data_IF_554151741831
#
_entry.id   IF_554151741831
#
_cell.length_a   1.000
_cell.length_b   1.000
_cell.length_c   1.000
_cell.angle_alpha   90.00
_cell.angle_beta   90.00
_cell.angle_gamma   90.00
#
_symmetry.space_group_name_H-M   'P 1'
#
loop_
_entity.id
_entity.type
_entity.pdbx_description
1 polymer ?
#
# COMPACT_ATOMS: atom_id res chain seq x y z
N UNK A 1 13.82 4.08 32.36
CA UNK A 1 13.44 3.97 31.14
C UNK A 1 13.03 2.73 31.05
N UNK A 2 11.89 2.71 30.77
CA UNK A 2 10.49 1.67 30.86
C UNK A 2 11.10 0.81 29.11
N UNK A 3 11.12 -0.84 29.98
CA UNK A 3 11.48 -1.26 28.99
C UNK A 3 10.34 -1.29 27.61
N UNK A 4 11.21 -1.00 26.15
CA UNK A 4 9.97 -0.94 25.27
C UNK A 4 9.27 -2.08 25.13
N UNK A 5 8.27 -2.77 25.14
CA UNK A 5 7.37 -3.97 25.20
C UNK A 5 7.56 -4.11 23.74
N UNK A 6 8.59 -5.32 23.32
CA UNK A 6 8.57 -6.06 21.70
C UNK A 6 7.24 -5.85 21.20
N UNK A 7 6.76 -4.86 19.91
CA UNK A 7 5.45 -5.27 19.26
C UNK A 7 5.23 -6.51 18.61
N UNK A 8 4.35 -7.54 18.83
CA UNK A 8 4.23 -8.60 18.56
C UNK A 8 4.03 -9.02 16.71
N UNK A 9 4.92 -9.86 16.57
CA UNK A 9 5.31 -9.97 14.64
C UNK A 9 3.64 -10.21 14.43
N UNK A 10 2.47 -10.38 14.56
CA UNK A 10 1.82 -10.84 14.20
C UNK A 10 0.60 -9.61 14.68
N UNK A 11 -0.75 -9.64 14.38
CA UNK A 11 -2.03 -9.39 14.99
C UNK A 11 -2.69 -10.78 15.86
N UNK A 12 -3.33 -10.30 16.75
CA UNK A 12 -4.70 -11.34 17.03
C UNK A 12 -5.57 -10.96 16.14
N UNK A 13 -6.44 -12.23 15.81
CA UNK A 13 -7.83 -12.75 15.12
C UNK A 13 -8.59 -11.37 15.63
N UNK A 14 -8.82 -11.14 16.52
CA UNK A 14 -9.64 -9.50 17.27
C UNK A 14 -8.93 -8.47 17.07
N UNK A 15 -7.92 -8.26 17.14
CA UNK A 15 -7.31 -6.77 15.99
C UNK A 15 -7.16 -6.75 15.53
N UNK A 16 -6.54 -7.84 14.18
CA UNK A 16 -6.96 -7.67 12.70
C UNK A 16 -8.86 -7.57 12.61
N UNK A 17 -9.38 -8.45 12.83
CA UNK A 17 -10.82 -7.94 12.66
C UNK A 17 -11.22 -6.65 13.13
N UNK A 18 -10.68 -5.80 13.96
CA UNK A 18 -11.36 -4.25 14.58
C UNK A 18 -10.28 -3.51 13.45
N UNK A 19 -9.02 -3.51 13.31
CA UNK A 19 -8.57 -2.72 12.39
C UNK A 19 -9.16 -2.84 10.85
N UNK A 20 -9.65 -3.51 10.66
CA UNK A 20 -9.82 -4.22 9.34
C UNK A 20 -11.46 -3.37 9.12
N UNK A 21 -11.96 -3.56 10.40
CA UNK A 21 -13.59 -3.04 10.06
C UNK A 21 -13.48 -1.54 10.47
N UNK A 22 -12.74 -0.78 10.99
CA UNK A 22 -12.34 0.70 11.12
C UNK A 22 -12.12 1.45 9.54
N UNK A 23 -10.86 0.10 9.24
CA UNK A 23 -10.39 0.45 7.59
C UNK A 23 -11.66 0.69 7.01
N UNK A 24 -12.64 -0.25 6.46
CA UNK A 24 -13.71 -0.21 5.68
C UNK A 24 -14.48 0.90 6.25
N UNK A 25 -14.53 1.46 7.33
CA UNK A 25 -15.47 2.50 7.78
C UNK A 25 -15.01 3.55 7.06
N UNK A 26 -13.75 3.91 7.82
CA UNK A 26 -13.30 5.16 7.11
C UNK A 26 -12.96 4.92 5.33
N UNK A 27 -12.84 4.21 5.05
CA UNK A 27 -12.75 4.04 3.39
C UNK A 27 -13.95 4.49 2.39
N UNK A 28 -15.46 4.01 3.10
CA UNK A 28 -16.30 4.17 3.05
C UNK A 28 -16.82 5.52 3.09
N UNK A 29 -16.23 6.14 3.77
CA UNK A 29 -16.47 8.09 4.15
C UNK A 29 -15.98 8.45 2.82
N UNK A 30 -14.50 8.02 2.65
CA UNK A 30 -13.77 8.74 1.24
C UNK A 30 -14.75 8.60 0.00
N UNK A 31 -15.30 6.98 0.04
CA UNK A 31 -15.81 7.02 -1.05
C UNK A 31 -17.30 7.53 -1.52
N UNK A 32 -17.63 7.88 -0.18
CA UNK A 32 -19.26 8.79 -0.22
C UNK A 32 -19.28 9.92 -0.26
N UNK A 33 -18.07 10.75 -0.54
CA UNK A 33 -17.58 12.16 -0.21
C UNK A 33 -17.33 12.43 -1.79
N UNK A 34 -18.41 13.14 -2.24
CA UNK A 34 -18.07 13.97 -3.53
C UNK A 34 -16.39 14.75 -3.99
N UNK A 35 -16.36 15.25 -2.86
CA UNK A 35 -14.83 15.93 -2.90
C UNK A 35 -14.07 15.09 -3.29
N UNK A 36 -13.64 13.90 -3.36
CA UNK A 36 -12.87 12.90 -4.18
C UNK A 36 -13.17 12.24 -5.66
N UNK A 37 -13.84 12.91 -6.00
CA UNK A 37 -13.96 12.22 -7.58
C UNK A 37 -13.20 11.75 -8.39
N UNK A 38 -11.40 12.44 -8.29
CA UNK A 38 -10.51 11.84 -8.79
C UNK A 38 -10.17 10.81 -8.13
N UNK A 39 -9.51 9.63 -8.97
CA UNK A 39 -9.22 8.45 -7.85
C UNK A 39 -7.94 8.87 -7.29
N UNK A 40 -7.14 9.37 -7.78
CA UNK A 40 -6.21 9.71 -7.23
C UNK A 40 -5.90 11.10 -5.76
N UNK A 41 -6.85 11.56 -5.73
CA UNK A 41 -7.48 12.48 -4.56
C UNK A 41 -7.95 11.17 -3.57
N UNK A 42 -9.10 10.54 -4.00
CA UNK A 42 -9.52 9.36 -2.95
C UNK A 42 -8.35 8.13 -2.47
N UNK A 43 -7.14 8.09 -3.59
CA UNK A 43 -6.19 6.93 -3.24
C UNK A 43 -5.07 8.58 -2.06
N UNK A 44 -5.03 9.55 -1.91
CA UNK A 44 -3.82 10.23 -1.02
C UNK A 44 -5.28 10.01 0.26
N UNK A 45 -6.30 10.58 0.59
CA UNK A 45 -7.54 10.23 1.19
C UNK A 45 -7.27 8.85 2.31
N UNK A 46 -7.29 7.81 1.33
CA UNK A 46 -7.61 6.21 2.26
C UNK A 46 -5.75 6.25 2.90
N UNK A 47 -5.01 7.04 2.50
CA UNK A 47 -3.78 7.06 3.06
C UNK A 47 -3.39 7.29 4.80
N UNK A 48 -4.61 8.24 4.69
CA UNK A 48 -4.52 9.29 5.99
C UNK A 48 -4.93 8.12 7.18
N UNK A 49 -6.03 6.94 6.74
CA UNK A 49 -6.73 6.52 7.44
C UNK A 49 -5.79 5.07 8.10
N UNK A 50 -4.52 4.41 7.38
CA UNK A 50 -3.34 3.97 7.71
C UNK A 50 -3.14 4.31 8.99
N UNK A 51 -3.52 3.63 9.59
CA UNK A 51 -2.37 3.77 11.59
C UNK A 51 -1.08 3.81 11.09
N UNK A 52 -0.79 2.64 10.30
CA UNK A 52 0.60 1.58 10.43
C UNK A 52 1.96 2.77 9.23
N UNK A 53 2.78 3.40 9.67
CA UNK A 53 3.62 3.80 8.71
C UNK A 53 4.19 2.92 7.27
N UNK A 54 4.01 1.62 7.75
CA UNK A 54 4.80 0.52 6.79
C UNK A 54 3.66 0.27 6.08
N UNK A 55 2.50 0.26 6.21
CA UNK A 55 1.32 0.08 5.01
C UNK A 55 0.61 1.57 4.49
N UNK A 56 0.93 2.48 5.34
CA UNK A 56 1.08 3.56 4.19
C UNK A 56 2.31 4.45 3.10
N UNK A 57 3.64 3.05 3.54
CA UNK A 57 4.35 3.54 2.63
C UNK A 57 4.22 2.10 1.45
N UNK A 58 3.37 1.05 1.78
CA UNK A 58 3.25 -0.20 0.99
C UNK A 58 2.20 0.42 0.21
N UNK A 59 1.35 0.81 0.71
CA UNK A 59 -0.19 1.78 -0.04
C UNK A 59 0.75 2.67 -1.21
N UNK A 60 1.33 3.86 -0.61
CA UNK A 60 1.69 4.74 -1.57
C UNK A 60 2.61 3.84 -2.74
N UNK A 61 3.32 2.81 -2.50
CA UNK A 61 4.21 2.16 -3.30
C UNK A 61 3.22 1.37 -4.37
N UNK A 62 2.28 0.67 -3.63
CA UNK A 62 0.90 0.10 -4.48
C UNK A 62 0.24 0.69 -5.61
N UNK A 63 -0.42 2.01 -4.85
CA UNK A 63 -0.92 2.62 -5.94
C UNK A 63 -0.36 3.45 -7.19
N UNK A 64 0.76 4.30 -6.69
CA UNK A 64 2.00 4.42 -7.45
C UNK A 64 1.96 3.60 -8.94
N UNK A 65 2.49 2.78 -8.26
CA UNK A 65 2.98 1.36 -9.04
C UNK A 65 2.42 0.96 -10.13
N UNK A 66 0.28 0.69 -9.64
CA UNK A 66 -0.45 0.56 -9.89
C UNK A 66 -0.76 1.33 -10.90
N UNK A 67 -0.76 2.82 -11.28
CA UNK A 67 -1.26 3.78 -11.88
C UNK A 67 -0.56 3.87 -12.79
N UNK A 68 1.11 3.82 -12.86
CA UNK A 68 1.81 3.59 -13.44
C UNK A 68 2.25 2.38 -14.61
N UNK A 69 0.85 1.37 -14.28
CA UNK A 69 0.94 0.04 -14.88
C UNK A 69 -0.48 0.64 -15.70
N UNK A 70 -1.33 1.12 -14.92
CA UNK A 70 -2.14 1.31 -16.47
C UNK A 70 -2.47 2.52 -17.22
N UNK A 71 -1.24 3.14 -16.93
CA UNK A 71 -0.62 4.43 -18.06
C UNK A 71 0.29 4.01 -18.98
N UNK A 72 0.76 2.25 -18.94
CA UNK A 72 1.64 2.03 -19.73
C UNK A 72 3.30 2.55 -19.54
N UNK A 73 3.46 3.25 -18.26
CA UNK A 73 4.55 4.16 -18.35
C UNK A 73 5.69 3.34 -17.24
N UNK A 74 5.13 1.46 -17.24
CA UNK A 74 6.44 1.05 -16.56
C UNK A 74 7.45 0.74 -17.15
N UNK A 75 8.72 1.33 -17.02
CA UNK A 75 10.05 1.13 -17.74
C UNK A 75 10.47 -0.19 -17.74
N UNK A 76 9.99 -1.07 -17.12
CA UNK A 76 10.65 -2.55 -17.10
C UNK A 76 10.05 -3.47 -15.11
N UNK A 77 9.81 -4.37 -15.65
CA UNK A 77 8.84 -5.51 -14.70
C UNK A 77 10.02 -6.80 -15.37
N UNK A 78 9.55 -7.16 -13.67
CA UNK A 78 10.75 -8.65 -13.91
C UNK A 78 9.05 -9.45 -14.15
N UNK A 79 9.29 -10.93 -14.18
CA UNK A 79 8.41 -11.95 -14.42
C UNK A 79 7.60 -11.89 -12.48
N UNK A 80 5.96 -11.76 -13.15
CA UNK A 80 5.00 -11.62 -11.89
C UNK A 80 5.04 -10.55 -11.28
N UNK A 81 5.69 -9.53 -11.27
CA UNK A 81 5.80 -8.28 -10.50
C UNK A 81 4.42 -7.27 -10.67
N UNK A 82 3.59 -7.69 -12.12
CA UNK A 82 2.25 -6.89 -12.25
C UNK A 82 1.53 -7.34 -10.83
N UNK A 83 1.35 -8.68 -11.38
CA UNK A 83 0.79 -9.55 -10.57
C UNK A 83 0.86 -9.32 -9.10
N UNK A 84 2.29 -9.02 -8.66
CA UNK A 84 2.38 -8.67 -7.19
C UNK A 84 1.50 -7.11 -6.76
N UNK A 85 2.03 -6.28 -8.13
CA UNK A 85 1.50 -4.55 -7.83
C UNK A 85 0.10 -4.98 -7.36
N UNK A 86 -0.63 -5.65 -8.76
CA UNK A 86 -1.93 -5.19 -8.69
C UNK A 86 -2.85 -5.96 -7.67
N UNK A 87 -2.15 -7.34 -6.95
CA UNK A 87 -2.65 -8.02 -5.27
C UNK A 87 -2.38 -7.21 -4.30
N UNK A 88 -1.57 -6.36 -4.30
CA UNK A 88 -1.08 -5.78 -2.91
C UNK A 88 -2.36 -4.18 -2.99
N UNK A 89 -2.30 -3.66 -4.26
CA UNK A 89 -3.17 -2.38 -4.35
C UNK A 89 -4.35 -3.53 -4.17
N UNK A 90 -5.34 -4.17 -4.63
CA UNK A 90 -6.30 -4.78 -4.18
C UNK A 90 -6.26 -5.02 -2.74
N UNK A 91 -5.40 -5.32 -2.39
CA UNK A 91 -5.35 -6.28 -1.09
C UNK A 91 -5.30 -4.45 -0.16
N UNK A 92 -5.39 -3.90 -0.15
CA UNK A 92 -5.43 -2.42 0.14
C UNK A 92 -6.37 -2.06 0.46
N UNK A 93 -7.29 -1.73 -1.02
CA UNK A 93 -8.39 -1.74 -0.90
C UNK A 93 -9.83 -1.78 -0.18
N UNK A 94 -9.32 -3.98 -0.58
CA UNK A 94 -10.32 -4.61 0.71
C UNK A 94 -9.95 -4.95 2.11
N UNK A 95 -9.08 -4.45 2.61
CA UNK A 95 -8.71 -4.54 4.12
C UNK A 95 -7.62 -3.39 4.83
N UNK A 96 -7.28 -2.69 3.70
CA UNK A 96 -5.97 -1.95 4.28
C UNK A 96 -4.74 -2.44 4.30
N UNK A 97 -4.15 -3.73 3.51
CA UNK A 97 -3.41 -4.50 3.50
C UNK A 97 -3.32 -5.34 4.56
N UNK A 98 -4.00 -5.10 5.77
CA UNK A 98 -3.56 -5.83 7.31
C UNK A 98 -3.82 -7.40 6.94
N UNK A 99 -2.53 -8.04 7.46
CA UNK A 99 -2.16 -9.32 7.43
C UNK A 99 -2.18 -10.25 8.75
N UNK A 100 -2.34 -11.26 8.85
CA UNK A 100 -1.72 -11.95 10.21
C UNK A 100 -0.07 -11.57 10.56
N UNK A 101 0.55 -11.49 9.50
CA UNK A 101 1.89 -11.21 9.65
C UNK A 101 2.87 -9.79 9.03
N UNK A 102 2.90 -8.96 9.94
CA UNK A 102 3.14 -8.00 9.88
C UNK A 102 4.59 -8.48 9.00
N UNK A 103 5.32 -9.68 9.31
CA UNK A 103 6.43 -9.41 7.78
C UNK A 103 6.40 -9.39 6.68
N UNK A 104 5.00 -10.36 6.70
CA UNK A 104 4.96 -10.23 5.39
C UNK A 104 4.42 -9.01 4.09
N UNK A 105 3.77 -8.22 5.15
CA UNK A 105 3.27 -6.60 5.33
C UNK A 105 4.63 -5.95 4.60
N UNK A 106 6.43 -5.84 5.51
CA UNK A 106 7.21 -5.50 5.45
C UNK A 106 7.61 -5.99 3.99
N UNK A 107 7.46 -7.58 4.09
CA UNK A 107 8.45 -8.20 2.57
C UNK A 107 7.87 -7.18 1.62
N UNK A 108 6.85 -7.51 1.25
CA UNK A 108 5.71 -6.87 0.00
C UNK A 108 6.00 -5.35 0.24
N UNK A 109 6.08 -4.79 1.19
CA UNK A 109 6.59 -3.43 1.05
C UNK A 109 8.38 -2.91 0.64
N UNK A 110 8.67 -3.85 1.14
CA UNK A 110 10.40 -3.56 0.25
C UNK A 110 10.32 -4.31 -1.15
N UNK A 111 9.68 -5.24 -1.48
CA UNK A 111 10.13 -5.47 -2.87
C UNK A 111 9.07 -4.38 -3.43
N UNK A 112 8.08 -3.81 -3.26
CA UNK A 112 7.14 -2.98 -3.92
C UNK A 112 8.65 -1.60 -3.81
N UNK A 113 9.01 -0.94 -2.98
CA UNK A 113 9.98 -0.22 -3.05
C UNK A 113 11.46 -0.11 -3.59
N UNK A 114 11.68 -1.76 -3.49
CA UNK A 114 12.60 -1.78 -5.14
C UNK A 114 12.06 -1.45 -6.36
N UNK A 115 11.06 -2.06 -6.53
CA UNK A 115 10.23 -1.58 -8.22
C UNK A 115 10.49 -0.30 -8.17
N UNK A 116 9.53 0.79 -7.22
CA UNK A 116 9.96 1.71 -7.39
C UNK A 116 11.56 2.64 -8.01
N UNK A 117 12.22 2.21 -7.17
CA UNK A 117 13.77 2.81 -6.93
C UNK A 117 13.87 2.62 -8.40
N UNK A 118 13.51 1.42 -9.21
CA UNK A 118 14.26 0.97 -10.28
C UNK A 118 13.22 1.91 -11.62
N UNK A 119 12.29 2.07 -11.04
CA UNK A 119 11.34 2.95 -12.24
C UNK A 119 12.10 4.08 -12.12
N UNK A 120 12.30 4.67 -10.74
CA UNK A 120 12.95 6.02 -10.99
C UNK A 120 14.32 6.28 -11.78
N UNK A 121 14.79 5.42 -11.00
CA UNK A 121 16.76 5.07 -11.86
C UNK A 121 16.52 5.28 -13.27
N UNK A 122 15.51 4.04 -13.97
CA UNK A 122 15.20 4.15 -15.43
C UNK A 122 14.86 5.09 -15.80
N UNK A 123 14.02 5.85 -15.31
CA UNK A 123 13.47 6.72 -15.86
C UNK A 123 14.63 8.31 -15.66
N UNK A 124 15.32 8.33 -14.86
CA UNK A 124 16.40 9.06 -14.99
C UNK A 124 17.38 8.75 -16.17
N UNK A 125 17.59 7.57 -16.23
CA UNK A 125 18.85 7.05 -17.07
C UNK A 125 18.37 6.98 -18.63
N UNK A 126 17.13 7.52 -18.85
CA UNK A 126 16.03 7.53 -20.65
C UNK A 126 16.21 8.94 -20.81
N UNK A 127 16.31 9.78 -19.79
CA UNK A 127 16.51 11.63 -20.03
C UNK A 127 17.54 11.98 -20.48
N UNK A 128 18.57 11.09 -19.94
CA UNK A 128 19.89 11.03 -20.45
C UNK A 128 20.13 10.48 -22.20
#
# INVERSE_FOLDING_TARGET
MSPRKKALPFYTEEELKLIKEQWLRDKQSVDSDPAYEYYVDRWFAYKKFLYNKNLQALYGFASHLYRLLQDNELYFLYKDEDIIITKAFKGVLENGYYSSSKEDEKKIRLHLGKIVKRQTYRRYKKRY
#
